data_IF_735660070971
#
_entry.id   IF_735660070971
#
_cell.length_a   1.000
_cell.length_b   1.000
_cell.length_c   1.000
_cell.angle_alpha   90.00
_cell.angle_beta   90.00
_cell.angle_gamma   90.00
#
_symmetry.space_group_name_H-M   'P 1'
#
loop_
_entity.id
_entity.type
_entity.pdbx_description
1 polymer ?
#
# COMPACT_ATOMS: atom_id res chain seq x y z
N UNK A 1 18.41 15.97 -16.68
CA UNK A 1 18.14 14.28 -16.85
C UNK A 1 18.94 13.80 -15.78
N UNK A 2 18.34 13.18 -14.92
CA UNK A 2 19.32 12.63 -13.90
C UNK A 2 19.56 11.07 -13.56
N UNK A 3 20.51 10.48 -13.48
CA UNK A 3 20.69 8.98 -13.13
C UNK A 3 20.32 8.34 -12.10
N UNK A 4 18.99 7.56 -12.19
CA UNK A 4 18.11 7.20 -10.62
C UNK A 4 18.80 5.26 -10.78
N UNK A 5 19.41 5.07 -9.95
CA UNK A 5 18.90 3.56 -9.38
C UNK A 5 17.55 3.22 -8.56
N UNK A 6 17.00 2.43 -9.02
CA UNK A 6 15.53 1.97 -8.68
C UNK A 6 16.01 0.84 -7.92
N UNK A 7 15.44 0.83 -6.55
CA UNK A 7 14.92 -0.72 -5.72
C UNK A 7 13.90 -1.61 -4.99
N UNK A 8 13.23 -1.86 -4.84
CA UNK A 8 14.27 -3.40 -5.63
C UNK A 8 13.57 -3.40 -7.22
N UNK A 9 14.55 -3.99 -7.90
CA UNK A 9 14.62 -4.33 -9.46
C UNK A 9 13.44 -4.99 -9.53
N UNK A 10 12.33 -5.52 -10.07
CA UNK A 10 11.27 -6.13 -10.42
C UNK A 10 11.42 -6.32 -12.31
N UNK A 11 12.01 -7.56 -12.31
CA UNK A 11 12.07 -8.09 -14.10
C UNK A 11 11.00 -8.40 -14.83
N UNK A 12 9.50 -8.74 -13.77
CA UNK A 12 8.61 -8.88 -14.59
C UNK A 12 7.36 -8.81 -13.74
N UNK A 13 5.70 -8.54 -14.16
CA UNK A 13 4.78 -8.44 -13.12
C UNK A 13 4.20 -9.42 -13.17
N UNK A 14 4.24 -10.64 -13.98
CA UNK A 14 3.49 -12.12 -14.36
C UNK A 14 3.89 -12.53 -12.76
N UNK A 15 2.86 -12.47 -11.95
CA UNK A 15 2.64 -13.09 -10.46
C UNK A 15 2.89 -12.45 -9.48
N UNK A 16 2.96 -11.15 -9.74
CA UNK A 16 3.46 -9.87 -8.99
C UNK A 16 2.26 -9.52 -8.24
N UNK A 17 1.84 -9.77 -7.02
CA UNK A 17 0.39 -8.80 -6.98
C UNK A 17 0.59 -7.98 -6.35
N UNK A 18 1.72 -6.95 -6.98
CA UNK A 18 2.12 -5.63 -6.79
C UNK A 18 2.80 -4.46 -7.42
N UNK A 19 2.03 -4.24 -8.63
CA UNK A 19 2.55 -3.17 -9.50
C UNK A 19 3.80 -1.93 -9.30
N UNK A 20 3.65 -1.62 -7.59
CA UNK A 20 3.95 -0.38 -7.91
C UNK A 20 5.62 -0.33 -7.96
N UNK A 21 6.23 -0.83 -7.80
CA UNK A 21 7.61 -0.65 -8.83
C UNK A 21 8.14 -0.40 -10.21
N UNK A 22 7.21 -1.50 -10.93
CA UNK A 22 7.33 -1.37 -12.26
C UNK A 22 6.43 -0.12 -12.86
N UNK A 23 5.66 0.74 -12.22
CA UNK A 23 4.62 1.57 -12.62
C UNK A 23 5.71 2.64 -12.20
N UNK A 24 6.19 2.65 -10.96
CA UNK A 24 7.37 3.86 -10.95
C UNK A 24 8.67 3.98 -11.87
N UNK A 25 8.82 2.80 -12.09
CA UNK A 25 10.24 2.53 -12.98
C UNK A 25 9.71 2.97 -14.26
N UNK A 26 8.35 2.95 -14.75
CA UNK A 26 7.87 3.42 -15.75
C UNK A 26 7.75 5.06 -16.26
N UNK A 27 7.42 5.44 -15.16
CA UNK A 27 7.23 7.18 -15.09
C UNK A 27 8.18 8.07 -14.81
N UNK A 28 9.35 7.12 -14.03
CA UNK A 28 10.78 7.70 -13.92
C UNK A 28 11.47 7.61 -15.63
N UNK A 29 11.53 6.43 -16.29
CA UNK A 29 12.35 6.43 -17.25
C UNK A 29 11.79 7.36 -18.86
N UNK A 30 10.29 7.93 -18.04
CA UNK A 30 9.52 8.80 -19.40
C UNK A 30 10.47 9.75 -19.19
N UNK A 31 11.39 10.44 -17.81
CA UNK A 31 12.13 11.89 -17.75
C UNK A 31 13.68 11.75 -17.28
N UNK A 32 13.55 10.31 -16.82
CA UNK A 32 15.00 10.35 -16.30
C UNK A 32 15.30 8.95 -16.76
N UNK A 33 17.26 9.01 -16.59
CA UNK A 33 17.82 7.50 -17.12
C UNK A 33 17.74 6.45 -15.37
N UNK A 34 16.68 5.53 -15.76
CA UNK A 34 17.17 4.38 -14.60
C UNK A 34 17.96 3.41 -15.09
N UNK A 35 19.27 3.48 -14.22
CA UNK A 35 20.48 3.18 -15.00
C UNK A 35 20.50 1.09 -14.67
N UNK A 36 19.61 0.88 -13.30
CA UNK A 36 19.46 -0.33 -13.75
C UNK A 36 18.19 -0.85 -14.00
N UNK A 37 17.31 -0.08 -15.25
CA UNK A 37 16.29 -0.77 -15.17
C UNK A 37 16.41 -2.19 -16.97
N UNK A 38 17.70 -1.85 -17.52
CA UNK A 38 17.56 -2.88 -18.52
C UNK A 38 18.73 -3.89 -18.25
N UNK A 39 19.13 -3.83 -16.43
CA UNK A 39 20.53 -4.51 -16.35
C UNK A 39 20.09 -6.01 -15.52
N UNK A 40 20.80 -7.10 -15.52
CA UNK A 40 19.97 -8.07 -14.91
C UNK A 40 20.13 -8.00 -13.60
N UNK A 41 19.14 -8.95 -12.77
CA UNK A 41 18.74 -8.40 -11.63
C UNK A 41 20.16 -9.37 -10.71
N UNK A 42 20.51 -8.60 -9.50
CA UNK A 42 22.17 -8.93 -9.04
C UNK A 42 21.83 -9.11 -7.48
N UNK A 43 20.41 -8.64 -7.26
CA UNK A 43 20.08 -8.37 -5.49
C UNK A 43 20.88 -7.14 -5.06
N UNK A 44 21.34 -7.35 -4.10
CA UNK A 44 22.03 -6.46 -3.15
C UNK A 44 23.60 -5.94 -3.75
N UNK A 45 24.08 -7.04 -4.40
CA UNK A 45 24.74 -6.47 -5.40
C UNK A 45 24.76 -5.38 -7.04
N UNK A 46 23.55 -4.97 -6.93
CA UNK A 46 23.15 -4.14 -7.94
C UNK A 46 23.58 -3.20 -7.53
N UNK A 47 23.31 -2.23 -6.15
CA UNK A 47 24.01 -1.35 -5.36
C UNK A 47 25.48 -1.03 -5.87
N UNK A 48 26.35 -1.90 -5.83
CA UNK A 48 27.82 -1.71 -6.10
C UNK A 48 27.74 -1.50 -7.44
N UNK A 49 27.01 -2.35 -8.14
CA UNK A 49 27.96 -2.42 -9.82
C UNK A 49 27.38 -0.95 -10.45
N UNK A 50 26.41 -0.48 -9.62
CA UNK A 50 25.48 0.47 -10.56
C UNK A 50 25.84 2.32 -9.36
N UNK A 51 26.25 1.87 -8.47
CA UNK A 51 27.40 3.43 -7.73
C UNK A 51 27.71 4.31 -8.42
N UNK A 52 28.56 4.33 -8.88
CA UNK A 52 29.07 5.31 -9.70
C UNK A 52 27.98 5.95 -11.04
N UNK A 53 27.16 5.15 -10.92
CA UNK A 53 26.27 5.27 -12.12
C UNK A 53 25.30 6.28 -11.74
N UNK A 54 24.75 6.20 -10.71
CA UNK A 54 23.62 6.57 -10.35
C UNK A 54 24.04 8.13 -9.27
N UNK A 55 23.26 9.16 -9.73
CA UNK A 55 23.29 10.27 -8.88
C UNK A 55 22.67 10.36 -7.27
N UNK A 56 20.87 10.13 -7.59
CA UNK A 56 19.94 9.48 -6.77
C UNK A 56 19.54 7.72 -6.77
N UNK A 57 19.41 7.34 -5.12
CA UNK A 57 19.21 5.62 -5.08
C UNK A 57 17.82 5.90 -4.78
N UNK A 58 16.62 5.21 -5.62
CA UNK A 58 15.63 5.36 -5.01
C UNK A 58 15.51 3.85 -3.89
N UNK A 59 14.92 3.74 -2.69
CA UNK A 59 14.52 2.78 -1.75
C UNK A 59 13.07 2.24 -1.68
N UNK A 60 12.67 0.98 -2.16
CA UNK A 60 10.75 0.50 -1.67
C UNK A 60 11.75 -0.79 -0.87
N UNK A 61 11.51 -0.56 0.32
CA UNK A 61 11.03 -1.43 1.14
C UNK A 61 12.71 -2.57 1.35
N UNK A 62 13.41 -1.58 1.59
CA UNK A 62 14.61 -1.87 2.36
C UNK A 62 14.74 -2.49 3.64
N UNK A 63 13.94 -2.49 4.16
CA UNK A 63 13.86 -2.28 5.74
C UNK A 63 13.71 -4.36 5.68
N UNK A 64 13.24 -4.91 4.58
CA UNK A 64 12.89 -6.54 4.65
C UNK A 64 14.64 -6.67 4.03
N UNK A 65 15.27 -6.06 3.88
CA UNK A 65 16.86 -6.86 3.14
C UNK A 65 17.06 -8.19 4.27
N UNK A 66 16.99 -7.49 5.45
CA UNK A 66 17.22 -8.74 6.53
C UNK A 66 16.42 -10.32 6.78
N UNK A 67 15.24 -9.91 5.96
CA UNK A 67 14.39 -10.91 6.26
C UNK A 67 14.77 -12.04 4.52
N UNK A 68 15.60 -11.74 3.68
CA UNK A 68 15.71 -12.22 2.92
C UNK A 68 16.42 -13.55 2.85
N UNK A 69 17.00 -14.61 1.99
CA UNK A 69 17.95 -15.87 2.01
C UNK A 69 19.41 -15.15 2.08
N UNK A 70 20.42 -15.26 3.13
CA UNK A 70 21.38 -15.07 3.57
C UNK A 70 21.21 -13.44 3.99
N UNK A 71 20.19 -12.66 4.70
CA UNK A 71 19.90 -11.78 5.01
C UNK A 71 20.70 -10.77 6.02
N UNK A 72 21.56 -12.03 6.99
CA UNK A 72 23.06 -11.19 7.44
C UNK A 72 23.76 -10.30 7.20
N UNK A 73 24.65 -11.37 5.60
CA UNK A 73 25.11 -10.71 4.95
C UNK A 73 24.69 -9.79 4.15
N UNK A 74 23.60 -10.04 3.69
CA UNK A 74 23.02 -9.07 2.57
C UNK A 74 22.85 -7.25 3.76
N UNK A 75 22.46 -7.44 4.63
CA UNK A 75 22.97 -6.37 5.64
C UNK A 75 23.89 -5.81 5.85
N UNK A 76 24.81 -6.59 5.99
CA UNK A 76 26.18 -6.09 6.05
C UNK A 76 26.79 -5.07 5.29
N UNK A 77 26.72 -6.05 4.30
CA UNK A 77 26.16 -5.27 2.79
C UNK A 77 25.29 -4.16 2.25
N UNK A 78 24.43 -3.88 2.61
CA UNK A 78 23.77 -2.71 2.20
C UNK A 78 24.14 -1.51 3.50
N UNK A 79 24.62 -1.96 4.77
CA UNK A 79 25.89 -1.09 5.61
C UNK A 79 26.43 -0.42 5.19
N UNK A 80 27.62 -0.74 4.49
CA UNK A 80 28.54 -0.73 3.67
C UNK A 80 28.27 0.43 2.37
N UNK A 81 27.11 -0.25 1.87
CA UNK A 81 26.57 0.56 0.41
C UNK A 81 26.04 2.59 1.46
N UNK A 82 26.02 1.85 2.23
CA UNK A 82 25.24 3.79 2.91
C UNK A 82 26.31 4.34 3.27
N UNK A 83 27.44 3.25 4.04
CA UNK A 83 28.40 4.43 4.34
C UNK A 83 29.08 4.98 2.99
N UNK A 84 29.37 3.96 1.88
CA UNK A 84 29.88 4.86 0.62
C UNK A 84 28.87 6.04 0.15
N UNK A 85 27.45 6.25 0.02
CA UNK A 85 27.03 6.86 -0.06
C UNK A 85 27.13 8.33 0.26
N UNK A 86 27.27 8.46 1.35
CA UNK A 86 27.89 9.42 2.64
C UNK A 86 29.41 9.78 1.97
N UNK A 87 30.09 8.70 1.86
CA UNK A 87 31.42 9.13 1.46
C UNK A 87 31.13 9.94 -0.16
N UNK A 88 30.48 9.36 -0.82
CA UNK A 88 30.60 9.82 -1.89
C UNK A 88 29.79 10.90 -2.41
N UNK A 89 29.10 11.59 -1.50
CA UNK A 89 28.08 12.58 -1.34
C UNK A 89 26.74 11.74 -2.21
N UNK A 90 26.41 11.04 -2.28
CA UNK A 90 24.91 9.95 -3.35
C UNK A 90 24.15 10.54 -2.53
N UNK A 91 22.66 10.35 -3.10
CA UNK A 91 21.85 11.04 -2.42
C UNK A 91 21.29 9.49 -2.59
N UNK A 92 20.05 9.73 -1.00
CA UNK A 92 19.04 8.25 -1.28
C UNK A 92 17.50 9.06 -1.07
N UNK A 93 16.88 8.36 -1.69
CA UNK A 93 15.31 8.86 -1.30
C UNK A 93 14.44 7.40 -0.59
N UNK A 94 14.39 6.99 0.58
CA UNK A 94 13.52 6.09 1.09
C UNK A 94 11.90 6.42 0.42
N UNK A 95 10.89 5.52 0.13
CA UNK A 95 10.03 5.01 0.31
C UNK A 95 9.62 4.30 1.12
N UNK A 96 8.97 5.22 2.32
CA UNK A 96 8.49 4.35 3.68
C UNK A 96 7.20 3.72 3.66
N UNK A 97 7.10 2.91 3.47
CA UNK A 97 5.95 1.66 3.25
C UNK A 97 5.03 1.58 4.04
N UNK A 98 5.57 0.87 5.67
CA UNK A 98 5.26 0.62 6.65
C UNK A 98 5.59 1.07 7.57
N UNK A 99 5.27 1.07 9.15
CA UNK A 99 6.04 1.31 10.52
C UNK A 99 6.85 -0.17 11.03
N UNK A 100 6.49 -1.04 10.25
CA UNK A 100 7.49 -2.13 10.74
C UNK A 100 7.33 -3.31 9.78
N UNK A 101 7.69 -4.44 10.31
CA UNK A 101 7.20 -6.09 9.22
C UNK A 101 6.03 -6.28 9.38
N UNK A 102 5.64 -6.42 8.32
CA UNK A 102 4.23 -7.62 8.67
C UNK A 102 4.05 -8.78 9.38
N UNK A 103 5.52 -9.33 9.38
CA UNK A 103 5.47 -10.77 9.71
C UNK A 103 6.13 -11.06 11.06
N UNK A 104 7.26 -10.13 11.44
CA UNK A 104 7.69 -10.69 12.65
C UNK A 104 7.91 -9.46 14.41
N UNK A 105 7.12 -8.70 13.54
CA UNK A 105 6.53 -7.50 14.35
C UNK A 105 8.05 -6.50 14.75
N UNK A 106 8.21 -5.83 15.76
CA UNK A 106 9.36 -4.91 16.09
C UNK A 106 10.02 -5.87 16.92
N UNK A 107 11.66 -5.88 16.15
CA UNK A 107 12.83 -6.71 16.31
C UNK A 107 14.00 -6.01 16.31
N UNK A 108 15.01 -6.04 16.72
CA UNK A 108 16.32 -5.69 16.93
C UNK A 108 16.87 -5.49 15.92
N UNK A 109 16.91 -5.89 14.92
CA UNK A 109 17.38 -6.11 13.46
C UNK A 109 16.62 -4.93 12.71
N UNK A 110 15.02 -5.25 13.06
CA UNK A 110 14.22 -4.16 12.05
C UNK A 110 14.56 -3.05 12.68
N UNK A 111 14.08 -2.48 13.80
CA UNK A 111 14.70 -1.21 14.53
C UNK A 111 16.65 -0.87 13.96
N UNK A 112 17.42 -1.36 13.58
CA UNK A 112 18.74 -0.99 13.43
C UNK A 112 18.37 -0.37 11.80
N UNK A 113 17.52 -1.40 11.08
CA UNK A 113 17.73 -1.03 9.22
C UNK A 113 16.84 0.07 9.52
N UNK A 114 15.59 0.44 9.93
CA UNK A 114 15.17 2.37 10.22
C UNK A 114 15.95 2.96 10.60
N UNK A 115 16.70 2.63 11.72
CA UNK A 115 17.84 3.92 12.15
C UNK A 115 18.71 4.15 11.41
N UNK A 116 19.14 3.34 10.23
CA UNK A 116 20.19 2.98 9.39
C UNK A 116 19.73 4.00 8.04
N UNK A 117 18.70 3.65 7.79
CA UNK A 117 17.71 4.64 6.80
C UNK A 117 17.63 5.52 7.14
N UNK A 118 16.90 6.14 8.67
CA UNK A 118 16.36 7.28 9.10
C UNK A 118 18.22 7.90 8.50
N UNK A 119 18.68 7.70 9.35
CA UNK A 119 20.06 8.57 9.41
C UNK A 119 20.82 8.58 7.90
N UNK A 120 20.74 7.74 7.05
CA UNK A 120 21.22 7.76 5.94
C UNK A 120 20.59 8.45 4.51
N UNK A 121 19.22 8.76 4.33
CA UNK A 121 18.32 8.62 4.01
C UNK A 121 18.56 10.37 3.59
N UNK A 122 18.31 10.89 2.44
CA UNK A 122 18.37 12.60 2.29
C UNK A 122 17.21 13.08 2.09
N UNK A 123 16.07 12.67 1.85
CA UNK A 123 14.68 12.29 1.58
C UNK A 123 14.22 10.69 1.80
N UNK A 124 12.83 11.46 2.83
CA UNK A 124 11.93 10.22 2.77
C UNK A 124 10.08 10.61 2.49
N UNK A 125 9.90 9.66 1.59
CA UNK A 125 8.56 9.61 0.77
C UNK A 125 7.65 9.13 2.05
N UNK A 126 6.42 8.81 2.51
CA UNK A 126 5.83 8.24 2.50
C UNK A 126 4.42 8.71 2.12
N UNK A 127 2.82 7.78 2.01
CA UNK A 127 1.73 7.89 1.72
C UNK A 127 0.56 7.66 1.95
N UNK A 128 0.90 8.44 3.32
CA UNK A 128 -0.02 9.00 4.54
C UNK A 128 0.59 9.60 5.39
N UNK A 129 -0.48 10.50 6.03
CA UNK A 129 0.12 11.00 7.31
C UNK A 129 0.43 10.40 8.89
N UNK A 130 -0.11 9.45 8.46
CA UNK A 130 0.22 8.22 9.70
C UNK A 130 1.60 7.94 9.41
N UNK A 131 2.13 8.01 8.28
CA UNK A 131 3.83 7.36 8.07
C UNK A 131 4.69 8.95 8.67
N UNK A 132 4.23 10.17 8.55
CA UNK A 132 5.02 11.21 9.18
C UNK A 132 4.64 11.21 10.62
N UNK A 133 3.73 10.83 10.98
CA UNK A 133 2.99 10.70 12.48
C UNK A 133 4.48 9.55 13.17
N UNK A 134 4.42 8.54 12.62
CA UNK A 134 5.16 8.03 12.93
C UNK A 134 6.51 8.26 13.35
N UNK A 135 7.57 8.99 12.04
CA UNK A 135 8.42 9.51 12.07
C UNK A 135 8.58 10.73 13.51
N UNK A 136 7.48 11.48 13.29
CA UNK A 136 7.61 12.12 14.55
C UNK A 136 7.85 12.18 15.67
N UNK A 137 6.98 10.87 16.36
CA UNK A 137 7.25 10.25 17.29
C UNK A 137 8.26 9.38 17.52
N UNK A 138 8.56 8.47 16.62
CA UNK A 138 9.97 7.56 16.91
C UNK A 138 11.57 8.06 16.41
N UNK A 139 11.21 9.13 15.76
CA UNK A 139 12.42 9.79 15.09
C UNK A 139 12.64 10.97 14.89
N UNK A 140 12.00 11.72 15.44
CA UNK A 140 11.78 13.24 15.68
C UNK A 140 12.40 14.20 14.64
N UNK A 141 14.20 13.78 15.25
CA UNK A 141 15.64 14.85 14.65
C UNK A 141 15.21 14.04 12.81
N UNK A 142 14.32 13.64 12.25
CA UNK A 142 14.27 13.18 11.00
C UNK A 142 13.36 13.79 10.50
N UNK A 143 12.58 14.44 11.38
CA UNK A 143 11.35 14.42 10.57
C UNK A 143 11.24 16.08 9.50
N UNK A 144 12.33 16.51 9.28
CA UNK A 144 12.44 17.95 8.69
C UNK A 144 12.34 17.11 7.40
N UNK A 145 12.92 15.93 7.06
CA UNK A 145 13.11 15.34 5.88
C UNK A 145 11.99 14.11 5.09
N UNK A 146 10.82 14.31 6.06
CA UNK A 146 9.55 13.52 5.89
C UNK A 146 8.28 14.36 4.76
N UNK A 147 7.96 13.71 3.40
CA UNK A 147 7.46 14.49 2.41
C UNK A 147 6.43 13.19 2.48
N UNK A 148 4.92 13.75 2.74
CA UNK A 148 3.93 13.07 2.23
C UNK A 148 3.47 13.03 1.05
N UNK A 149 3.32 11.81 0.21
CA UNK A 149 2.45 12.51 -1.20
C UNK A 149 2.03 10.62 -1.09
N UNK A 150 0.82 11.17 -1.73
CA UNK A 150 -0.46 10.06 -1.69
C UNK A 150 0.40 8.90 -2.73
N UNK A 151 -0.45 8.07 -2.16
CA UNK A 151 0.07 6.60 -3.51
C UNK A 151 -0.62 6.88 -5.22
N UNK A 152 0.34 6.87 -5.78
CA UNK A 152 -0.01 7.44 -6.95
C UNK A 152 -1.01 6.04 -7.97
N UNK A 153 -1.66 6.88 -8.47
CA UNK A 153 -2.91 5.89 -9.72
C UNK A 153 -2.14 5.39 -10.83
N UNK A 154 -2.53 4.47 -11.37
CA UNK A 154 -2.78 4.38 -12.85
C UNK A 154 -3.94 4.54 -13.58
N UNK A 155 -4.58 4.42 -14.60
CA UNK A 155 -5.57 4.89 -15.33
C UNK A 155 -6.94 3.85 -14.58
N UNK A 156 -8.03 4.44 -14.24
CA UNK A 156 -9.21 3.60 -13.86
C UNK A 156 -9.44 2.03 -14.61
N UNK A 157 -9.91 1.22 -13.44
CA UNK A 157 -10.21 -0.07 -13.59
C UNK A 157 -11.72 -0.23 -13.94
N UNK A 158 -12.26 -0.34 -15.88
CA UNK A 158 -13.52 -0.06 -16.08
C UNK A 158 -14.36 0.71 -16.52
N UNK A 159 -15.45 0.72 -16.98
CA UNK A 159 -16.65 2.01 -16.78
C UNK A 159 -17.60 1.26 -15.94
N UNK A 160 -17.47 1.87 -14.80
CA UNK A 160 -18.53 1.86 -13.46
C UNK A 160 -19.60 2.23 -14.00
N UNK A 161 -20.41 0.62 -13.73
CA UNK A 161 -22.13 0.39 -14.57
C UNK A 161 -22.51 0.80 -13.48
N UNK A 162 -23.50 0.93 -13.14
CA UNK A 162 -25.07 1.23 -12.27
C UNK A 162 -25.85 -0.30 -12.44
N UNK A 163 -25.08 -1.12 -11.52
CA UNK A 163 -25.80 -2.77 -11.65
C UNK A 163 -26.65 -2.26 -10.20
N UNK A 164 -27.43 -3.74 -10.24
CA UNK A 164 -27.84 -3.79 -9.22
C UNK A 164 -26.74 -4.53 -8.14
N UNK A 165 -26.63 -4.06 -6.90
CA UNK A 165 -25.77 -4.13 -5.56
C UNK A 165 -26.12 -5.85 -5.04
N UNK A 166 -25.92 -6.87 -5.37
CA UNK A 166 -25.84 -7.84 -4.51
C UNK A 166 -25.32 -8.34 -3.65
N UNK A 167 -23.83 -7.81 -3.23
CA UNK A 167 -23.29 -7.99 -1.62
C UNK A 167 -23.23 -6.16 -0.66
N UNK A 168 -23.58 -6.31 0.44
CA UNK A 168 -23.46 -4.80 1.09
C UNK A 168 -21.73 -4.75 1.09
N UNK A 169 -21.51 -5.62 1.21
CA UNK A 169 -19.92 -5.87 1.71
C UNK A 169 -18.79 -6.50 0.96
N UNK A 170 -17.94 -6.18 -0.33
CA UNK A 170 -16.60 -6.88 -0.81
C UNK A 170 -15.34 -6.83 0.30
N UNK A 171 -14.94 -7.73 0.90
CA UNK A 171 -13.53 -7.89 0.96
C UNK A 171 -12.72 -8.58 -0.08
N UNK A 172 -11.56 -8.06 -0.18
CA UNK A 172 -10.48 -8.73 -1.34
C UNK A 172 -9.17 -8.12 -1.08
N UNK A 173 -8.76 -9.16 -1.74
CA UNK A 173 -7.03 -9.10 -1.99
C UNK A 173 -6.36 -10.14 -1.01
N UNK A 174 -5.12 -10.51 -1.03
CA UNK A 174 -4.55 -11.85 0.06
C UNK A 174 -4.97 -11.91 1.32
N UNK A 175 -5.45 -13.08 1.88
CA UNK A 175 -6.05 -12.83 2.76
C UNK A 175 -5.05 -13.56 3.93
N UNK A 176 -4.53 -12.49 5.07
CA UNK A 176 -3.57 -12.59 6.68
C UNK A 176 -4.11 -11.78 7.62
N UNK A 177 -3.95 -12.78 8.52
CA UNK A 177 -4.48 -12.45 9.77
C UNK A 177 -4.39 -10.64 10.76
N UNK A 178 -3.30 -10.27 10.06
CA UNK A 178 -4.04 -8.43 10.29
C UNK A 178 -4.56 -7.97 9.36
N UNK A 179 -5.34 -8.79 8.71
CA UNK A 179 -5.99 -7.48 8.03
C UNK A 179 -7.60 -7.85 8.37
N UNK A 180 -7.56 -8.73 9.43
CA UNK A 180 -8.77 -9.04 10.84
C UNK A 180 -10.14 -9.08 9.97
N UNK A 181 -10.17 -10.03 9.44
CA UNK A 181 -11.34 -10.55 8.85
C UNK A 181 -12.09 -11.21 9.77
N UNK A 182 -11.59 -12.19 10.36
CA UNK A 182 -12.43 -13.23 11.81
C UNK A 182 -12.95 -12.13 12.44
N UNK A 183 -12.43 -10.64 13.17
CA UNK A 183 -12.96 -9.98 13.56
C UNK A 183 -13.91 -9.48 13.04
N UNK A 184 -13.96 -8.86 11.53
CA UNK A 184 -15.43 -8.44 11.36
C UNK A 184 -16.25 -9.20 11.26
N UNK A 185 -16.00 -10.63 11.13
CA UNK A 185 -17.40 -11.95 11.07
C UNK A 185 -17.78 -12.04 12.02
N UNK A 186 -16.54 -12.20 13.24
CA UNK A 186 -17.16 -12.52 14.49
C UNK A 186 -18.40 -11.24 14.68
N UNK A 187 -17.79 -10.12 14.54
CA UNK A 187 -18.65 -8.76 14.82
C UNK A 187 -19.85 -8.92 14.09
N UNK A 188 -20.15 -8.95 12.89
CA UNK A 188 -21.23 -9.07 12.26
C UNK A 188 -22.77 -10.40 13.05
N UNK A 189 -21.71 -11.17 13.20
CA UNK A 189 -22.64 -12.77 13.66
C UNK A 189 -23.81 -12.18 14.99
N UNK A 190 -22.98 -11.07 15.81
CA UNK A 190 -23.49 -10.53 17.02
C UNK A 190 -23.98 -9.26 16.98
N UNK A 191 -24.19 -8.84 15.64
CA UNK A 191 -25.17 -7.11 15.48
C UNK A 191 -26.29 -7.69 14.55
N UNK A 192 -27.12 -7.54 15.46
CA UNK A 192 -28.54 -7.69 14.58
C UNK A 192 -28.64 -7.14 13.56
N UNK A 193 -28.65 -5.79 13.87
CA UNK A 193 -28.58 -4.53 12.31
C UNK A 193 -27.85 -5.23 11.16
N UNK A 194 -27.16 -5.89 11.05
CA UNK A 194 -26.21 -6.65 10.22
C UNK A 194 -26.14 -7.83 10.11
N UNK A 195 -26.85 -8.66 10.42
CA UNK A 195 -27.45 -10.12 10.49
C UNK A 195 -27.49 -10.77 9.00
N UNK A 196 -28.44 -9.59 8.32
CA UNK A 196 -28.57 -10.29 7.02
C UNK A 196 -27.94 -9.24 5.40
N UNK A 197 -26.55 -8.65 6.47
CA UNK A 197 -25.69 -7.80 5.74
C UNK A 197 -24.95 -9.51 4.37
N UNK A 198 -24.83 -9.36 3.22
CA UNK A 198 -24.70 -9.86 2.31
C UNK A 198 -22.63 -9.42 2.28
N UNK A 199 -22.22 -10.11 2.38
CA UNK A 199 -20.57 -10.40 2.85
C UNK A 199 -19.86 -11.46 1.15
N UNK A 200 -19.00 -10.45 0.18
CA UNK A 200 -18.09 -11.29 -0.17
C UNK A 200 -16.58 -11.23 0.12
N UNK A 201 -16.14 -12.54 0.20
CA UNK A 201 -14.55 -12.61 0.72
C UNK A 201 -14.04 -12.92 -0.74
N UNK A 202 -12.93 -12.21 -1.09
CA UNK A 202 -12.43 -13.00 -2.55
C UNK A 202 -10.78 -12.94 -2.01
N UNK A 203 -9.96 -13.96 -1.96
CA UNK A 203 -8.88 -13.47 -2.23
C UNK A 203 -8.42 -15.19 -1.49
N UNK A 204 -6.83 -15.51 -1.88
CA UNK A 204 -5.87 -16.36 -1.57
C UNK A 204 -5.53 -16.63 -0.01
N UNK A 205 -6.29 -17.50 0.73
CA UNK A 205 -5.26 -17.52 1.99
C UNK A 205 -4.48 -18.31 1.89
N UNK A 206 -3.19 -17.96 1.95
CA UNK A 206 -1.85 -19.56 2.36
C UNK A 206 -2.02 -19.81 3.87
N UNK A 207 -2.36 -19.27 4.75
CA UNK A 207 -2.33 -19.50 6.05
C UNK A 207 -3.09 -20.58 6.37
N UNK A 208 -3.18 -21.57 6.23
CA UNK A 208 -4.25 -22.98 6.38
C UNK A 208 -5.10 -22.72 7.79
N UNK A 209 -4.65 -22.21 9.03
CA UNK A 209 -5.23 -22.18 10.52
C UNK A 209 -6.06 -21.07 10.38
N UNK A 210 -5.32 -19.84 9.77
CA UNK A 210 -6.11 -18.64 9.50
C UNK A 210 -7.31 -18.93 8.69
N UNK A 211 -7.08 -19.75 7.48
CA UNK A 211 -8.19 -19.86 6.57
C UNK A 211 -9.20 -20.96 7.22
N UNK A 212 -9.32 -21.91 8.21
CA UNK A 212 -9.73 -22.79 8.69
C UNK A 212 -10.74 -21.85 9.71
N UNK A 213 -10.10 -21.05 10.26
CA UNK A 213 -10.54 -19.89 11.75
C UNK A 213 -11.17 -19.48 10.52
N UNK A 214 -11.54 -18.63 9.62
CA UNK A 214 -12.37 -17.86 8.62
C UNK A 214 -13.53 -19.06 8.35
N UNK A 215 -13.83 -20.13 8.13
CA UNK A 215 -14.59 -20.91 7.50
C UNK A 215 -15.59 -21.28 8.70
N UNK A 216 -14.67 -21.51 9.74
CA UNK A 216 -15.55 -21.99 11.12
C UNK A 216 -16.81 -20.71 11.61
N UNK A 217 -16.33 -19.37 11.35
CA UNK A 217 -16.80 -18.58 11.59
C UNK A 217 -18.05 -18.00 10.77
N UNK A 218 -17.68 -18.58 9.10
CA UNK A 218 -18.50 -17.74 8.02
C UNK A 218 -19.78 -17.87 8.24
N UNK A 219 -20.83 -16.73 8.35
CA UNK A 219 -22.41 -16.82 8.42
C UNK A 219 -22.65 -16.76 7.53
N UNK A 220 -23.65 -17.82 7.24
CA UNK A 220 -24.93 -18.04 5.93
C UNK A 220 -24.67 -16.85 4.88
N UNK A 221 -24.77 -15.69 5.60
CA UNK A 221 -25.10 -14.41 4.67
C UNK A 221 -23.10 -14.11 3.94
N UNK A 222 -22.66 -15.00 4.03
CA UNK A 222 -21.49 -14.71 3.87
C UNK A 222 -20.72 -15.57 2.69
N UNK A 223 -20.27 -15.13 1.42
CA UNK A 223 -19.33 -16.01 0.75
C UNK A 223 -17.70 -15.82 0.66
N UNK A 224 -17.17 -16.80 1.06
CA UNK A 224 -15.77 -16.89 0.39
C UNK A 224 -15.33 -17.64 -0.63
N UNK A 225 -14.78 -17.16 -1.78
CA UNK A 225 -13.86 -17.18 -2.52
C UNK A 225 -12.25 -17.34 -2.20
N UNK A 226 -11.63 -18.44 -2.36
CA UNK A 226 -10.24 -18.79 -1.99
C UNK A 226 -9.48 -18.92 -3.52
N UNK A 227 -9.50 -17.80 -3.97
CA UNK A 227 -9.27 -17.65 -5.55
C UNK A 227 -8.05 -16.26 -6.09
N UNK A 228 -7.47 -16.06 -6.88
CA UNK A 228 -6.45 -15.19 -7.17
C UNK A 228 -6.90 -14.97 -8.71
N UNK A 229 -8.24 -13.82 -8.31
CA UNK A 229 -8.43 -13.28 -9.55
C UNK A 229 -7.92 -11.92 -10.27
N UNK A 230 -8.36 -11.83 -11.29
CA UNK A 230 -7.43 -10.38 -12.18
C UNK A 230 -8.42 -9.18 -11.84
N UNK A 231 -7.39 -8.23 -11.34
CA UNK A 231 -7.76 -6.84 -11.04
C UNK A 231 -9.42 -6.34 -11.86
N UNK A 232 -9.89 -6.66 -13.13
CA UNK A 232 -10.71 -7.06 -13.88
C UNK A 232 -12.22 -7.75 -13.78
N UNK A 233 -11.17 -8.56 -12.82
CA UNK A 233 -12.74 -9.98 -12.56
C UNK A 233 -12.90 -9.26 -11.18
N UNK A 234 -11.94 -8.67 -10.30
CA UNK A 234 -12.33 -8.04 -8.86
C UNK A 234 -13.20 -6.61 -9.22
N UNK A 235 -13.05 -6.24 -10.10
CA UNK A 235 -13.79 -4.76 -10.41
C UNK A 235 -15.53 -5.02 -10.50
N UNK A 236 -15.49 -6.33 -11.27
CA UNK A 236 -17.21 -7.36 -11.60
C UNK A 236 -17.96 -6.95 -9.92
N UNK A 237 -17.36 -7.83 -9.41
CA UNK A 237 -17.51 -7.69 -7.84
C UNK A 237 -17.69 -6.73 -6.94
N UNK A 238 -16.88 -5.53 -7.53
CA UNK A 238 -16.64 -3.85 -6.79
C UNK A 238 -18.15 -3.71 -7.18
N UNK A 239 -18.45 -3.33 -8.27
CA UNK A 239 -19.84 -3.22 -9.37
C UNK A 239 -20.89 -3.22 -8.21
N UNK A 240 -21.06 -4.77 -8.20
CA UNK A 240 -22.19 -5.61 -7.35
C UNK A 240 -21.91 -5.26 -6.10
N UNK A 241 -21.24 -4.71 -5.43
CA UNK A 241 -20.90 -4.31 -3.93
C UNK A 241 -21.52 -3.03 -3.90
N UNK A 242 -21.92 -2.42 -2.82
CA UNK A 242 -22.55 -1.19 -2.28
C UNK A 242 -20.64 -0.87 -1.49
N UNK A 243 -20.18 -1.62 -0.55
CA UNK A 243 -18.91 -1.09 0.06
C UNK A 243 -17.93 -2.38 -0.39
N UNK A 244 -16.45 -1.79 -0.58
CA UNK A 244 -15.48 -2.43 -0.67
C UNK A 244 -14.75 -1.52 0.79
N UNK A 245 -15.28 -2.82 1.75
CA UNK A 245 -14.18 -2.64 3.19
C UNK A 245 -13.32 -3.84 3.70
N UNK A 246 -12.35 -2.77 4.44
CA UNK A 246 -11.35 -2.92 4.95
C UNK A 246 -10.77 -3.61 6.30
N UNK A 247 -10.61 -4.00 7.15
CA UNK A 247 -11.42 -4.62 8.12
C UNK A 247 -9.36 -4.41 9.27
N UNK A 248 -8.70 -3.85 9.08
CA UNK A 248 -7.55 -4.06 8.77
C UNK A 248 -7.36 -3.89 10.99
N UNK A 249 -6.44 -4.70 11.42
CA UNK A 249 -6.35 -4.92 12.98
C UNK A 249 -5.36 -4.00 13.20
N UNK A 250 -4.16 -3.88 12.23
CA UNK A 250 -2.76 -2.80 12.61
C UNK A 250 -2.91 -1.66 12.37
N UNK A 251 -2.45 -0.95 12.68
CA UNK A 251 -1.89 0.06 12.53
C UNK A 251 -0.73 0.78 11.74
N UNK A 252 -0.09 -0.59 11.44
CA UNK A 252 0.98 -0.44 10.41
C UNK A 252 0.83 -0.34 9.74
N UNK A 253 -0.42 -0.53 8.81
CA UNK A 253 -0.47 -0.44 7.48
C UNK A 253 -0.50 1.22 7.41
N UNK A 254 0.51 1.84 6.34
CA UNK A 254 0.06 3.20 6.29
C UNK A 254 -0.34 3.13 4.94
N UNK A 255 -0.16 2.89 3.88
CA UNK A 255 -0.65 2.70 2.73
C UNK A 255 -1.38 1.52 2.30
N UNK A 256 -2.65 0.79 1.30
CA UNK A 256 -2.78 -0.19 0.92
C UNK A 256 -2.82 -0.66 -0.75
N UNK A 257 -2.13 -1.04 -1.41
CA UNK A 257 -2.28 -1.29 -2.50
C UNK A 257 -3.83 -1.79 -3.18
N UNK A 258 -4.12 -2.43 -2.31
CA UNK A 258 -5.79 -2.58 -2.28
C UNK A 258 -6.59 -1.86 -2.49
N UNK A 259 -6.22 -0.82 -1.65
CA UNK A 259 -6.92 0.45 -1.74
C UNK A 259 -7.04 1.45 -2.44
N UNK A 260 -5.70 1.76 -2.99
CA UNK A 260 -5.84 1.87 -4.62
C UNK A 260 -6.43 1.53 -5.96
N UNK A 261 -6.02 -0.01 -5.45
CA UNK A 261 -7.12 -0.39 -6.61
C UNK A 261 -8.35 -0.18 -6.21
N UNK A 262 -9.42 -0.29 -5.76
CA UNK A 262 -10.47 -0.37 -4.75
C UNK A 262 -10.85 1.25 -6.10
N UNK A 263 -10.31 2.04 -5.42
CA UNK A 263 -10.23 3.53 -5.90
C UNK A 263 -10.80 3.44 -7.21
N UNK A 264 -9.71 2.53 -7.97
CA UNK A 264 -9.57 2.96 -9.31
C UNK A 264 -10.63 1.70 -10.27
N UNK A 265 -11.29 1.05 -9.25
CA UNK A 265 -12.39 -0.11 -9.55
C UNK A 265 -13.96 0.74 -9.29
N UNK A 266 -13.62 2.21 -8.94
CA UNK A 266 -15.07 2.87 -8.71
C UNK A 266 -15.51 2.51 -6.82
N UNK A 267 -14.89 1.72 -6.46
CA UNK A 267 -15.70 1.22 -5.11
C UNK A 267 -15.87 2.86 -4.04
N UNK A 268 -17.22 2.41 -3.77
CA UNK A 268 -17.13 3.35 -2.10
C UNK A 268 -16.24 2.38 -1.08
N UNK A 269 -15.60 3.29 -0.42
CA UNK A 269 -14.76 2.54 0.23
C UNK A 269 -15.16 2.73 1.82
N UNK A 270 -14.68 1.45 2.57
CA UNK A 270 -15.38 1.49 4.15
C UNK A 270 -13.63 1.17 4.44
N UNK A 271 -13.54 1.88 5.39
CA UNK A 271 -12.25 1.31 6.03
C UNK A 271 -11.48 2.11 7.87
N UNK A 272 -10.87 1.49 8.15
CA UNK A 272 -10.57 2.22 9.54
C UNK A 272 -9.82 3.76 9.09
N UNK A 273 -10.18 4.19 10.57
CA UNK A 273 -10.15 5.69 10.68
C UNK A 273 -8.37 5.84 11.44
N UNK A 274 -7.73 5.33 9.99
CA UNK A 274 -5.80 5.81 10.31
C UNK A 274 -5.48 5.24 8.84
N UNK A 275 -4.35 5.91 9.01
CA UNK A 275 -3.50 5.86 7.67
C UNK A 275 -3.99 6.97 6.40
N UNK A 276 -3.66 5.70 5.11
CA UNK A 276 -4.27 6.64 3.62
C UNK A 276 -6.01 6.63 3.78
N UNK A 277 -6.76 5.64 4.56
CA UNK A 277 -8.02 5.70 4.57
C UNK A 277 -8.45 7.07 5.33
N UNK A 278 -7.58 7.56 6.83
CA UNK A 278 -7.84 8.83 7.25
C UNK A 278 -7.70 9.94 6.52
N UNK A 279 -6.77 9.91 5.58
CA UNK A 279 -6.17 10.99 4.90
C UNK A 279 -7.39 11.39 3.63
N UNK A 280 -7.74 10.75 3.21
CA UNK A 280 -9.10 10.65 2.26
C UNK A 280 -10.74 10.64 3.11
N UNK A 281 -10.69 10.85 4.32
CA UNK A 281 -12.21 10.72 5.02
C UNK A 281 -13.24 11.76 4.30
N UNK A 282 -12.60 13.45 3.90
CA UNK A 282 -13.35 13.86 3.54
C UNK A 282 -13.64 13.91 2.33
N UNK A 283 -13.51 12.93 1.36
CA UNK A 283 -13.96 12.41 -0.02
C UNK A 283 -15.21 11.56 0.10
N UNK A 284 -15.90 11.73 -0.74
CA UNK A 284 -17.46 11.15 -1.03
C UNK A 284 -17.16 9.73 -0.78
N UNK A 285 -16.21 9.29 -1.79
CA UNK A 285 -16.05 8.31 -1.64
C UNK A 285 -15.33 6.84 -0.53
N UNK A 286 -15.03 7.70 0.37
CA UNK A 286 -14.22 7.13 1.02
C UNK A 286 -15.15 7.80 3.05
N UNK A 287 -15.55 6.26 3.46
CA UNK A 287 -16.03 6.63 5.26
C UNK A 287 -14.88 5.87 6.10
N UNK A 288 -14.63 6.36 6.75
CA UNK A 288 -13.93 5.73 8.02
C UNK A 288 -14.49 5.08 9.26
N UNK A 289 -13.94 4.37 10.13
CA UNK A 289 -14.87 3.67 11.38
C UNK A 289 -13.29 3.82 12.22
N UNK A 290 -13.87 3.83 13.56
CA UNK A 290 -12.87 3.89 15.09
C UNK A 290 -12.67 2.45 14.73
N UNK A 291 -14.30 1.96 15.30
CA UNK A 291 -14.74 0.79 15.24
C UNK A 291 -15.64 -0.04 14.57
N UNK A 292 -16.12 -1.51 14.78
CA UNK A 292 -16.96 -1.43 13.64
C UNK A 292 -18.81 -1.28 14.08
N UNK A 293 -18.74 -1.02 15.36
CA UNK A 293 -20.00 -0.09 15.72
C UNK A 293 -20.63 0.97 15.35
N UNK A 294 -20.03 1.31 14.80
CA UNK A 294 -19.83 2.58 13.56
C UNK A 294 -20.70 2.40 12.32
N UNK A 295 -20.23 0.96 12.15
CA UNK A 295 -20.30 0.49 10.71
C UNK A 295 -22.05 0.96 10.12
N UNK A 296 -23.22 -0.01 10.96
CA UNK A 296 -24.49 0.20 10.70
C UNK A 296 -25.40 1.91 10.64
N UNK A 297 -24.21 2.89 10.98
CA UNK A 297 -25.23 4.25 10.73
C UNK A 297 -24.55 4.94 9.68
N UNK A 298 -22.94 4.34 9.60
CA UNK A 298 -22.38 4.62 7.88
C UNK A 298 -23.09 4.39 6.79
N UNK A 299 -23.70 2.87 6.79
CA UNK A 299 -24.11 2.49 5.95
C UNK A 299 -25.54 3.03 5.75
N UNK A 300 -26.84 3.59 6.62
CA UNK A 300 -28.10 4.17 6.45
C UNK A 300 -27.76 5.78 6.84
N UNK A 301 -26.80 6.26 6.75
CA UNK A 301 -26.53 7.68 6.57
C UNK A 301 -25.87 7.59 5.02
N UNK A 302 -26.06 6.37 4.02
CA UNK A 302 -24.92 6.76 2.67
C UNK A 302 -25.69 7.06 1.72
N UNK A 303 -25.64 7.78 0.71
CA UNK A 303 -26.32 7.70 -0.33
C UNK A 303 -25.08 7.68 -1.47
N UNK A 304 -26.31 7.04 -2.25
CA UNK A 304 -25.26 5.94 -3.57
C UNK A 304 -25.44 7.23 -4.19
N UNK A 305 -26.50 8.32 -4.63
CA UNK A 305 -27.21 9.10 -5.52
C UNK A 305 -26.02 10.35 -5.41
N UNK A 306 -25.40 10.33 -4.05
CA UNK A 306 -24.24 11.48 -3.82
C UNK A 306 -23.41 12.24 -5.28
N UNK A 307 -23.61 12.55 -6.31
CA UNK A 307 -22.64 13.38 -7.17
C UNK A 307 -21.11 13.48 -6.76
N UNK A 308 -20.93 13.45 -5.48
CA UNK A 308 -18.94 13.95 -5.43
C UNK A 308 -18.82 12.76 -5.19
N UNK A 309 -19.14 11.74 -4.83
CA UNK A 309 -18.39 10.27 -5.36
C UNK A 309 -17.72 10.22 -5.74
N UNK A 310 -18.49 10.21 -7.41
CA UNK A 310 -17.47 10.37 -8.59
C UNK A 310 -16.40 11.31 -8.93
N UNK A 311 -17.17 12.51 -9.18
CA UNK A 311 -16.38 14.23 -8.71
C UNK A 311 -15.10 14.15 -8.08
N UNK A 312 -15.20 13.74 -6.75
CA UNK A 312 -14.12 13.61 -5.27
C UNK A 312 -13.34 12.53 -6.34
N UNK A 313 -13.60 11.22 -6.32
CA UNK A 313 -12.70 10.04 -7.12
C UNK A 313 -12.06 10.38 -8.24
N UNK A 314 -12.90 10.90 -9.29
CA UNK A 314 -11.37 11.60 -10.74
C UNK A 314 -10.50 12.75 -10.13
N UNK A 315 -11.07 13.74 -9.78
CA UNK A 315 -10.41 14.75 -9.07
C UNK A 315 -8.82 14.20 -8.10
N UNK A 316 -9.38 13.55 -7.05
CA UNK A 316 -8.05 12.94 -6.42
C UNK A 316 -7.36 11.39 -7.92
N UNK A 317 -7.61 10.99 -8.22
CA UNK A 317 -7.13 10.15 -8.82
C UNK A 317 -6.00 11.03 -10.14
N UNK A 318 -6.41 11.86 -10.81
CA UNK A 318 -6.03 12.89 -11.86
C UNK A 318 -5.10 13.81 -10.97
N UNK A 319 -5.45 14.19 -9.65
CA UNK A 319 -3.88 14.86 -9.06
C UNK A 319 -2.48 13.84 -8.70
N UNK A 320 -3.34 12.53 -8.35
CA UNK A 320 -2.24 11.43 -7.96
C UNK A 320 -1.56 10.60 -8.78
N UNK A 321 -1.29 11.16 -10.31
CA UNK A 321 -0.84 10.07 -11.36
C UNK A 321 0.54 10.02 -11.15
N UNK A 322 1.13 8.76 -11.89
CA UNK A 322 2.15 8.39 -11.25
C UNK A 322 3.23 9.69 -11.89
N UNK A 323 3.06 10.22 -12.87
CA UNK A 323 3.26 11.83 -13.39
C UNK A 323 3.49 12.43 -12.56
N UNK A 324 2.70 12.74 -11.58
CA UNK A 324 2.89 13.87 -10.60
C UNK A 324 3.55 13.17 -9.90
N UNK A 325 3.08 12.20 -9.55
CA UNK A 325 4.17 11.45 -8.55
C UNK A 325 5.53 11.79 -8.57
N UNK A 326 6.13 11.31 -9.84
CA UNK A 326 7.79 11.92 -10.13
C UNK A 326 7.67 13.46 -10.14
N UNK A 327 6.91 14.19 -10.73
CA UNK A 327 7.11 15.72 -10.28
C UNK A 327 7.47 16.05 -8.99
N UNK A 328 6.69 15.71 -8.01
CA UNK A 328 6.43 15.98 -6.51
C UNK A 328 8.18 15.54 -6.14
N UNK A 329 9.00 14.61 -6.82
CA UNK A 329 9.78 13.49 -6.79
C UNK A 329 10.99 14.66 -7.03
N UNK A 330 10.81 15.54 -7.73
CA UNK A 330 11.66 15.84 -8.90
C UNK A 330 11.98 17.71 -8.09
N UNK A 331 10.77 17.90 -7.60
CA UNK A 331 10.65 19.17 -6.88
C UNK A 331 11.36 19.09 -5.50
N UNK A 332 11.09 18.07 -4.94
CA UNK A 332 11.67 18.05 -3.74
C UNK A 332 13.01 17.48 -3.81
N UNK A 333 13.74 16.92 -4.17
CA UNK A 333 15.05 16.30 -4.71
C UNK A 333 15.83 17.37 -5.43
N UNK A 334 15.23 18.18 -6.37
CA UNK A 334 16.08 18.94 -6.76
C UNK A 334 16.87 18.31 -8.39
N UNK A 335 16.28 17.47 -8.80
CA UNK A 335 16.82 16.80 -9.95
C UNK A 335 16.00 16.92 -11.43
#
# INVERSE_FOLDING_TARGET
MAAIFLYPKIDKVIGSPNPYVFNFQEALSKKHLVVNAKAPNRGILSFFTHFFKADLFILNWPETIPEKKFGGIQKALFSVFLGMTKLFSKKILWVLHNKGSHHKGENAVTRDMFNKLMSHSDYIITHSHAGKDFVAVAYPNFLAKVHVIPHPFTEKLGDYREGEKKYDFLIWGSIFPYKGIDNFLSYLQKTPELKDAKVLIIGRCTDQEYKSKILSILPESADYKDELLSLEEIAVYSDQSRFTLFTYKSQTVISSGSLVDSIRMGAVVLGPDHGAFKDMEDLAFMHTYKDFNEIPKIISEFDPADARIEADRNTFMKQNTWHNFVEKIEKITGI
#
